data_IF_496880306551
#
_entry.id   IF_496880306551
#
_cell.length_a   1.000
_cell.length_b   1.000
_cell.length_c   1.000
_cell.angle_alpha   90.00
_cell.angle_beta   90.00
_cell.angle_gamma   90.00
#
_symmetry.space_group_name_H-M   'P 1'
#
loop_
_entity.id
_entity.type
_entity.pdbx_description
1 polymer ?
#
# COMPACT_ATOMS: atom_id res chain seq x y z
N UNK A 1 -13.73 -0.92 15.68
CA UNK A 1 -14.65 -2.10 14.69
C UNK A 1 -13.97 -2.06 13.52
N UNK A 2 -14.21 -3.98 13.34
CA UNK A 2 -13.59 -4.69 12.52
C UNK A 2 -13.77 -4.06 11.09
N UNK A 3 -12.76 -4.05 9.96
CA UNK A 3 -13.63 -3.42 8.64
C UNK A 3 -14.25 -3.85 8.02
N UNK A 4 -14.62 -5.13 7.82
CA UNK A 4 -15.89 -5.80 7.62
C UNK A 4 -17.29 -5.58 8.24
N UNK A 5 -17.47 -5.62 9.64
CA UNK A 5 -18.53 -4.92 10.76
C UNK A 5 -18.72 -3.64 9.88
N UNK A 6 -17.77 -2.99 9.95
CA UNK A 6 -18.28 -1.25 9.34
C UNK A 6 -18.90 -1.38 8.11
N UNK A 7 -18.06 -1.93 7.20
CA UNK A 7 -19.09 -2.34 5.89
C UNK A 7 -20.38 -2.53 6.07
N UNK A 8 -20.91 -4.24 6.78
CA UNK A 8 -21.96 -4.14 6.67
C UNK A 8 -23.25 -3.22 7.45
N UNK A 9 -22.77 -2.82 8.11
CA UNK A 9 -23.43 -1.57 9.11
C UNK A 9 -23.61 -0.14 8.05
N UNK A 10 -22.66 0.21 7.30
CA UNK A 10 -23.04 1.16 6.04
C UNK A 10 -24.18 0.51 5.26
N UNK A 11 -24.25 -0.89 4.78
CA UNK A 11 -25.04 -1.45 4.15
C UNK A 11 -26.46 -1.07 4.49
N UNK A 12 -26.69 -1.88 6.04
CA UNK A 12 -28.14 -1.53 6.20
C UNK A 12 -28.49 -0.11 6.50
N UNK A 13 -27.60 0.89 6.52
CA UNK A 13 -27.58 2.57 7.30
C UNK A 13 -28.06 3.01 5.51
N UNK A 14 -28.03 2.39 4.50
CA UNK A 14 -27.65 2.91 2.78
C UNK A 14 -26.72 3.83 2.54
N UNK A 15 -25.47 3.79 3.39
CA UNK A 15 -24.29 4.56 3.86
C UNK A 15 -23.30 3.65 2.25
N UNK A 16 -22.71 4.80 1.01
CA UNK A 16 -22.05 4.35 -0.42
C UNK A 16 -21.02 4.68 0.35
N UNK A 17 -20.58 5.44 1.14
CA UNK A 17 -19.15 6.06 1.11
C UNK A 17 -17.90 5.22 1.00
N UNK A 18 -18.02 3.85 1.48
CA UNK A 18 -16.97 3.22 1.42
C UNK A 18 -17.05 2.79 0.29
N UNK A 19 -17.72 2.80 -0.45
CA UNK A 19 -17.75 1.46 -1.66
C UNK A 19 -17.37 2.09 -2.73
N UNK A 20 -16.73 1.98 -3.77
CA UNK A 20 -15.97 1.83 -5.09
C UNK A 20 -17.41 2.10 -6.09
N UNK A 21 -17.29 3.04 -6.46
CA UNK A 21 -18.14 3.27 -7.71
C UNK A 21 -17.97 2.86 -9.03
N UNK A 22 -19.14 2.58 -10.04
CA UNK A 22 -18.65 1.57 -11.37
C UNK A 22 -18.10 2.80 -12.13
N UNK A 23 -17.81 3.95 -12.17
CA UNK A 23 -17.12 4.75 -12.85
C UNK A 23 -15.37 4.78 -12.31
N UNK A 24 -15.18 4.99 -10.94
CA UNK A 24 -14.24 5.04 -10.23
C UNK A 24 -13.51 3.84 -10.55
N UNK A 25 -14.32 2.24 -10.49
CA UNK A 25 -13.38 0.82 -10.76
C UNK A 25 -13.20 0.99 -12.44
N UNK A 26 -14.25 1.62 -13.16
CA UNK A 26 -13.26 1.74 -14.83
C UNK A 26 -11.94 2.33 -14.88
N UNK A 27 -12.08 3.79 -14.13
CA UNK A 27 -11.06 5.35 -14.22
C UNK A 27 -9.96 4.36 -13.70
N UNK A 28 -9.93 3.36 -12.74
CA UNK A 28 -8.79 2.48 -12.03
C UNK A 28 -8.15 1.68 -13.22
N UNK A 29 -8.74 0.57 -13.60
CA UNK A 29 -8.66 0.15 -14.62
C UNK A 29 -7.96 0.54 -15.87
N UNK A 30 -8.22 1.44 -16.72
CA UNK A 30 -7.51 2.57 -17.44
C UNK A 30 -6.18 2.94 -17.06
N UNK A 31 -5.96 3.05 -15.83
CA UNK A 31 -4.66 3.19 -15.41
C UNK A 31 -3.53 2.23 -15.63
N UNK A 32 -4.26 1.14 -14.97
CA UNK A 32 -3.42 -0.39 -14.62
C UNK A 32 -3.34 -1.23 -15.55
N UNK A 33 -4.69 -1.30 -16.77
CA UNK A 33 -4.39 -1.79 -18.35
C UNK A 33 -2.95 -1.76 -18.96
N UNK A 34 -2.92 -0.73 -19.13
CA UNK A 34 -1.82 -0.62 -19.80
C UNK A 34 -0.37 -1.42 -19.64
N UNK A 35 0.01 -1.18 -18.02
CA UNK A 35 0.99 -1.54 -17.63
C UNK A 35 0.82 -2.95 -17.76
N UNK A 36 -0.52 -3.86 -17.61
CA UNK A 36 -0.47 -5.05 -17.42
C UNK A 36 -0.09 -5.60 -18.90
N UNK A 37 -0.92 -4.95 -19.78
CA UNK A 37 -0.85 -5.67 -21.19
C UNK A 37 0.98 -5.19 -21.83
N UNK A 38 2.02 -4.67 -21.34
CA UNK A 38 3.14 -4.19 -21.75
C UNK A 38 4.13 -5.38 -21.02
N UNK A 39 3.46 -5.54 -19.68
CA UNK A 39 3.98 -6.78 -19.11
C UNK A 39 3.80 -7.98 -19.79
N UNK A 40 2.49 -8.29 -20.17
CA UNK A 40 2.43 -9.62 -20.69
C UNK A 40 3.04 -9.78 -22.17
N UNK A 41 2.92 -9.03 -22.59
CA UNK A 41 3.98 -8.84 -24.43
C UNK A 41 5.46 -8.83 -24.13
N UNK A 42 6.00 -7.74 -23.25
CA UNK A 42 7.12 -8.03 -22.89
C UNK A 42 7.90 -8.48 -21.45
N UNK A 43 8.47 -9.86 -21.88
CA UNK A 43 8.83 -10.03 -20.32
C UNK A 43 10.41 -9.15 -19.74
N UNK A 44 10.06 -8.77 -18.63
CA UNK A 44 11.34 -7.63 -18.01
C UNK A 44 12.59 -8.70 -17.94
N UNK A 45 14.00 -8.73 -18.43
CA UNK A 45 14.93 -9.32 -18.78
C UNK A 45 15.29 -9.14 -16.81
N UNK A 46 15.61 -8.05 -16.90
CA UNK A 46 15.69 -7.61 -15.15
C UNK A 46 15.00 -7.47 -14.16
N UNK A 47 14.17 -8.50 -13.80
CA UNK A 47 13.06 -7.80 -12.75
C UNK A 47 13.71 -8.08 -11.44
N UNK A 48 13.76 -6.59 -10.65
CA UNK A 48 14.29 -6.44 -9.41
C UNK A 48 13.31 -6.73 -8.39
N UNK A 49 14.53 -8.75 -8.07
CA UNK A 49 13.96 -8.84 -6.71
C UNK A 49 14.39 -8.72 -5.46
N UNK A 50 13.82 -8.83 -4.72
CA UNK A 50 14.27 -8.21 -3.16
C UNK A 50 13.98 -9.69 -2.11
N UNK A 51 14.47 -10.04 -1.04
CA UNK A 51 15.09 -10.30 -0.02
C UNK A 51 13.64 -10.49 1.00
N UNK A 52 12.74 -11.40 1.24
CA UNK A 52 11.52 -11.66 2.00
C UNK A 52 11.80 -10.93 3.22
N UNK A 53 11.14 -10.27 3.48
CA UNK A 53 11.46 -9.37 5.25
C UNK A 53 11.58 -7.74 4.79
N UNK A 54 12.20 -7.36 3.29
CA UNK A 54 12.89 -6.55 3.08
C UNK A 54 11.40 -5.59 2.46
N UNK A 55 11.99 -4.05 2.92
CA UNK A 55 10.82 -2.89 1.98
C UNK A 55 10.37 -3.18 0.73
N UNK A 56 11.36 -3.66 -0.04
CA UNK A 56 11.50 -3.91 -1.05
C UNK A 56 13.10 -3.75 -2.39
N UNK A 57 13.03 -3.98 -3.51
CA UNK A 57 14.43 -3.91 -3.96
C UNK A 57 15.31 -2.02 -4.13
N UNK A 58 16.27 -2.11 -4.35
CA UNK A 58 16.94 -0.59 -4.52
C UNK A 58 16.80 -0.19 -5.62
N UNK A 59 16.08 -0.43 -6.48
CA UNK A 59 15.50 0.53 -7.79
C UNK A 59 14.26 0.69 -7.58
N UNK A 60 13.57 0.29 -6.55
CA UNK A 60 12.16 1.29 -5.78
C UNK A 60 12.09 2.51 -5.39
N UNK A 61 13.78 2.90 -4.38
CA UNK A 61 14.24 3.75 -3.53
C UNK A 61 14.41 4.41 -4.60
N UNK A 62 15.32 4.03 -5.66
CA UNK A 62 16.02 5.01 -6.67
C UNK A 62 14.08 5.53 -7.31
N UNK A 63 13.70 4.95 -7.95
CA UNK A 63 12.26 5.76 -8.52
C UNK A 63 12.07 6.81 -7.84
N UNK A 64 11.71 7.23 -6.68
CA UNK A 64 11.39 7.97 -6.07
C UNK A 64 12.51 9.07 -5.68
N UNK A 65 13.32 8.76 -5.83
CA UNK A 65 14.64 9.61 -5.10
C UNK A 65 14.98 10.42 -6.40
N UNK A 66 14.23 9.82 -7.71
CA UNK A 66 14.48 10.75 -8.93
C UNK A 66 13.75 12.11 -8.66
N UNK A 67 12.46 12.45 -8.22
CA UNK A 67 11.40 13.20 -7.83
C UNK A 67 12.23 14.17 -6.68
N UNK A 68 13.14 13.61 -6.40
CA UNK A 68 14.06 14.38 -4.86
C UNK A 68 13.04 14.04 -3.67
N UNK A 69 12.60 12.51 -3.42
CA UNK A 69 11.51 12.37 -2.34
C UNK A 69 12.37 10.69 -1.95
N UNK A 70 12.01 10.61 -0.74
CA UNK A 70 12.20 9.04 -0.08
C UNK A 70 10.80 8.47 0.82
N UNK A 71 11.22 7.11 0.57
CA UNK A 71 9.69 6.64 1.42
C UNK A 71 9.87 6.59 2.69
N UNK A 72 8.86 7.01 3.35
CA UNK A 72 8.56 6.84 4.65
C UNK A 72 8.77 5.81 5.20
N UNK A 73 9.52 5.55 5.88
CA UNK A 73 9.97 4.46 6.92
C UNK A 73 9.16 4.19 7.98
N UNK A 74 7.92 3.00 7.97
CA UNK A 74 6.71 3.13 8.87
C UNK A 74 7.27 3.07 10.00
N UNK A 75 7.19 3.64 11.07
CA UNK A 75 7.09 3.51 12.30
C UNK A 75 6.16 2.95 13.17
N UNK A 76 6.49 2.14 13.99
CA UNK A 76 5.27 1.24 14.64
C UNK A 76 5.31 2.12 16.44
N UNK A 77 3.98 1.82 16.93
CA UNK A 77 4.01 2.16 18.48
C UNK A 77 4.31 1.36 19.08
N UNK A 78 5.32 1.12 20.24
CA UNK A 78 5.85 0.94 21.04
C UNK A 78 4.85 0.90 22.14
N UNK A 79 4.09 0.31 22.83
CA UNK A 79 3.52 0.90 24.16
C UNK A 79 4.01 -1.09 25.13
N UNK A 80 4.97 -0.41 25.66
CA UNK A 80 5.33 -1.08 27.20
C UNK A 80 3.76 -1.45 28.04
N UNK A 81 3.84 -3.01 28.15
CA UNK A 81 2.82 -2.71 29.16
C UNK A 81 2.39 -2.23 30.32
N UNK A 82 3.00 -1.11 30.96
CA UNK A 82 2.82 -0.49 32.31
C UNK A 82 2.93 0.87 31.35
N UNK A 83 3.13 1.23 30.00
CA UNK A 83 3.51 2.88 30.05
C UNK A 83 2.17 3.11 29.64
N UNK A 84 1.81 4.31 29.89
CA UNK A 84 1.30 5.09 29.37
C UNK A 84 1.43 6.20 28.44
N UNK A 85 2.55 5.68 28.09
CA UNK A 85 2.92 6.98 26.76
C UNK A 85 3.55 5.34 25.96
N UNK A 86 3.04 5.81 24.48
CA UNK A 86 3.52 4.96 23.45
C UNK A 86 5.03 5.52 22.75
N UNK A 87 6.30 4.90 22.47
CA UNK A 87 6.79 5.90 21.70
C UNK A 87 6.94 5.09 20.15
N UNK A 88 6.70 6.25 18.96
CA UNK A 88 7.20 5.96 17.60
C UNK A 88 8.37 5.72 17.48
N UNK A 89 8.67 3.98 16.94
CA UNK A 89 10.26 3.67 16.89
C UNK A 89 10.35 3.09 15.54
N UNK A 90 11.41 3.06 14.45
CA UNK A 90 11.72 2.52 13.61
C UNK A 90 11.38 1.13 13.72
N UNK A 91 10.97 0.16 12.77
CA UNK A 91 11.10 -1.56 12.71
C UNK A 91 12.51 -1.84 13.19
N UNK A 92 12.35 -3.30 14.10
CA UNK A 92 14.11 -3.63 14.30
C UNK A 92 14.40 -4.27 12.63
N UNK A 93 15.56 -4.17 12.74
CA UNK A 93 16.59 -4.43 11.10
C UNK A 93 16.39 -6.03 11.29
#
# INVERSE_FOLDING_TARGET
>A
PEAYETLLLDVLRGDATLFMRADQAEAAWQVITPILEAWETTRPTDFPNYQAGMWGPETAEILIAQDGRSWIMPTFLRCQEDAAVCHVVPEPE
#
